data_IF_004971205345
#
_entry.id   IF_004971205345
#
_cell.length_a   1.000
_cell.length_b   1.000
_cell.length_c   1.000
_cell.angle_alpha   90.00
_cell.angle_beta   90.00
_cell.angle_gamma   90.00
#
_symmetry.space_group_name_H-M   'P 1'
#
loop_
_entity.id
_entity.type
_entity.pdbx_description
1 polymer ?
#
# COMPACT_ATOMS: atom_id res chain seq x y z
N UNK A 1 24.43 -0.37 5.57
CA UNK A 1 23.14 -0.82 4.61
C UNK A 1 22.82 0.09 3.63
N UNK A 2 23.48 -0.49 2.24
CA UNK A 2 23.44 0.48 1.03
C UNK A 2 22.38 0.02 0.14
N UNK A 3 21.79 1.15 -0.56
CA UNK A 3 20.20 1.34 -1.31
C UNK A 3 20.24 -0.40 -2.13
N UNK A 4 21.47 -0.65 -2.58
CA UNK A 4 21.52 -2.00 -3.20
C UNK A 4 21.06 -3.10 -2.41
N UNK A 5 21.42 -3.19 -1.38
CA UNK A 5 21.31 -4.24 -0.70
C UNK A 5 19.96 -4.12 0.14
N UNK A 6 18.76 -3.17 0.13
CA UNK A 6 17.42 -3.20 0.02
C UNK A 6 17.01 -3.34 -0.73
N UNK A 7 17.24 -2.91 -2.47
CA UNK A 7 16.39 -3.43 -2.99
C UNK A 7 16.47 -4.97 -3.55
N UNK A 8 17.92 -5.54 -3.18
CA UNK A 8 17.98 -7.15 -3.60
C UNK A 8 17.38 -7.61 -2.46
N UNK A 9 17.18 -7.60 -1.59
CA UNK A 9 16.31 -8.17 -0.16
C UNK A 9 14.85 -7.71 -0.47
N UNK A 10 13.88 -6.79 -1.05
CA UNK A 10 12.78 -6.69 -0.51
C UNK A 10 12.19 -6.69 -1.85
N UNK A 11 12.66 -6.31 -2.80
CA UNK A 11 11.93 -5.68 -4.42
C UNK A 11 10.76 -6.73 -4.36
N UNK A 12 11.05 -8.08 -4.62
CA UNK A 12 10.59 -9.44 -5.16
C UNK A 12 9.51 -9.27 -4.35
N UNK A 13 9.34 -9.05 -2.97
CA UNK A 13 8.25 -8.89 -2.24
C UNK A 13 7.43 -8.27 -1.87
N UNK A 14 8.06 -6.67 -2.77
CA UNK A 14 7.02 -5.83 -2.46
C UNK A 14 6.50 -5.43 -3.79
N UNK A 15 6.94 -6.01 -4.97
CA UNK A 15 6.41 -6.33 -6.33
C UNK A 15 5.23 -6.77 -6.25
N UNK A 16 5.34 -8.05 -5.49
CA UNK A 16 4.22 -8.86 -4.98
C UNK A 16 3.13 -8.63 -4.68
N UNK A 17 3.60 -7.65 -3.73
CA UNK A 17 2.30 -6.76 -2.61
C UNK A 17 1.89 -6.08 -3.51
N UNK A 18 2.43 -4.80 -4.58
CA UNK A 18 1.87 -4.12 -5.41
C UNK A 18 0.99 -4.56 -6.49
N UNK A 19 1.57 -5.58 -6.65
CA UNK A 19 0.41 -6.54 -7.79
C UNK A 19 -1.04 -7.06 -7.14
N UNK A 20 -0.74 -7.62 -5.80
CA UNK A 20 -1.97 -7.86 -4.96
C UNK A 20 -2.82 -6.76 -4.93
N UNK A 21 -2.39 -5.22 -4.89
CA UNK A 21 -2.85 -4.10 -4.95
C UNK A 21 -3.75 -3.58 -6.14
N UNK A 22 -2.74 -3.68 -7.10
CA UNK A 22 -3.00 -3.39 -8.77
C UNK A 22 -3.65 -3.60 -9.35
N UNK A 23 -3.42 -5.20 -9.18
CA UNK A 23 -3.49 -6.66 -10.22
C UNK A 23 -3.41 -6.64 -11.69
N UNK A 24 -2.82 -4.76 -11.90
CA UNK A 24 -2.09 -4.92 -12.73
C UNK A 24 -0.32 -4.63 -12.88
N UNK A 25 0.55 -5.94 -13.41
CA UNK A 25 1.86 -5.88 -13.66
C UNK A 25 2.15 -4.52 -13.78
N UNK A 26 1.97 -3.90 -14.85
CA UNK A 26 2.80 -2.79 -14.99
C UNK A 26 2.85 -1.50 -13.80
N UNK A 27 1.43 -1.20 -13.69
CA UNK A 27 1.16 -0.71 -12.39
C UNK A 27 1.78 -1.41 -10.87
N UNK A 28 2.13 -2.18 -10.93
CA UNK A 28 2.79 -3.18 -9.65
C UNK A 28 4.33 -2.65 -9.80
N UNK A 29 4.72 -2.88 -11.13
CA UNK A 29 6.25 -2.42 -11.19
C UNK A 29 6.30 -0.73 -10.62
N UNK A 30 5.53 0.41 -11.87
CA UNK A 30 6.28 1.81 -11.40
C UNK A 30 5.50 1.83 -10.14
N UNK A 31 4.82 1.18 -8.94
CA UNK A 31 4.82 1.68 -8.00
C UNK A 31 5.86 0.73 -6.88
N UNK A 32 6.50 -0.10 -7.59
CA UNK A 32 7.47 -0.58 -6.31
C UNK A 32 8.89 0.29 -6.63
N UNK A 33 8.77 0.66 -8.20
CA UNK A 33 9.77 1.27 -8.41
C UNK A 33 9.61 3.03 -8.04
N UNK A 34 8.78 3.62 -7.81
CA UNK A 34 8.38 4.85 -7.02
C UNK A 34 8.57 4.88 -5.55
N UNK A 35 8.41 3.61 -4.77
CA UNK A 35 8.63 3.33 -3.24
C UNK A 35 10.15 3.51 -3.50
N UNK A 36 11.01 2.75 -4.10
CA UNK A 36 12.40 2.81 -3.95
C UNK A 36 13.02 3.96 -4.20
N UNK A 37 12.36 4.64 -5.00
CA UNK A 37 12.94 6.32 -5.28
C UNK A 37 12.28 7.17 -4.19
N UNK A 38 11.52 6.97 -3.45
CA UNK A 38 11.34 7.73 -1.91
C UNK A 38 11.74 6.78 -1.08
N UNK A 39 12.46 5.72 -1.03
CA UNK A 39 13.52 5.33 -0.27
C UNK A 39 15.06 5.82 -0.23
N UNK A 40 15.39 5.93 -1.68
CA UNK A 40 16.78 6.46 -1.98
C UNK A 40 16.51 7.79 -1.02
N UNK A 41 15.93 8.73 -1.63
CA UNK A 41 15.55 9.61 -0.87
C UNK A 41 15.87 10.12 0.53
N UNK A 42 15.22 9.11 1.76
CA UNK A 42 15.16 8.46 2.56
C UNK A 42 16.42 8.00 3.15
N UNK A 43 17.46 7.61 2.66
CA UNK A 43 18.17 6.42 2.89
C UNK A 43 19.14 6.54 4.33
N UNK A 44 19.38 7.73 4.76
CA UNK A 44 19.73 7.84 5.81
C UNK A 44 19.23 7.66 7.29
N UNK A 45 17.70 7.82 7.06
CA UNK A 45 17.05 7.30 7.95
C UNK A 45 16.75 5.74 7.69
N UNK A 46 17.04 5.23 6.61
CA UNK A 46 16.54 3.82 6.61
C UNK A 46 17.80 2.94 6.99
N UNK A 47 18.91 3.52 7.11
CA UNK A 47 19.98 3.56 7.39
C UNK A 47 20.31 3.18 9.28
N UNK A 48 19.34 4.05 9.50
CA UNK A 48 19.26 3.94 10.96
C UNK A 48 18.39 2.93 11.71
N UNK A 49 17.60 2.26 11.02
CA UNK A 49 16.20 1.43 10.82
C UNK A 49 16.78 -0.31 11.03
N UNK A 50 15.95 -0.52 12.25
CA UNK A 50 16.02 -2.23 11.77
C UNK A 50 15.47 -3.06 10.82
N UNK A 51 15.83 -3.59 10.36
CA UNK A 51 15.63 -4.54 9.17
C UNK A 51 13.82 -5.15 9.20
N UNK A 52 13.21 -5.24 10.48
CA UNK A 52 11.54 -4.76 10.18
C UNK A 52 11.08 -3.91 10.45
N UNK A 53 11.80 -2.52 10.78
CA UNK A 53 11.10 -1.38 10.37
C UNK A 53 11.55 -0.60 8.91
N UNK A 54 12.37 -1.31 8.26
CA UNK A 54 12.61 -0.87 7.14
C UNK A 54 11.63 -1.70 6.14
N UNK A 55 11.48 -2.68 6.39
CA UNK A 55 10.25 -3.68 5.77
C UNK A 55 9.06 -2.86 5.63
N UNK A 56 8.27 -2.55 7.28
CA UNK A 56 7.18 -1.60 7.72
C UNK A 56 7.16 -0.47 6.71
N UNK A 57 8.31 0.65 6.54
CA UNK A 57 8.49 1.50 5.75
C UNK A 57 8.13 1.58 4.46
N UNK A 58 8.87 0.45 3.61
CA UNK A 58 8.53 0.26 1.83
C UNK A 58 7.02 -0.16 1.90
N UNK A 59 6.43 -0.79 2.68
CA UNK A 59 4.98 -1.26 2.34
C UNK A 59 4.18 -0.58 2.79
N UNK A 60 4.49 0.40 3.94
CA UNK A 60 3.64 1.65 4.07
C UNK A 60 3.65 2.65 3.04
N UNK A 61 4.89 2.92 2.68
CA UNK A 61 5.03 3.87 1.36
C UNK A 61 4.11 3.32 0.29
N UNK A 62 4.35 2.50 -0.34
CA UNK A 62 4.10 1.24 -1.09
C UNK A 62 1.89 1.52 -1.35
N UNK A 63 1.85 1.70 -0.33
CA UNK A 63 0.47 1.34 0.51
C UNK A 63 -0.29 3.00 -0.40
N UNK A 64 0.57 3.87 0.84
CA UNK A 64 -0.13 5.14 0.73
C UNK A 64 0.40 6.06 -0.87
N UNK A 65 1.18 5.54 -1.77
CA UNK A 65 1.09 6.01 -3.13
C UNK A 65 0.08 5.08 -3.91
N UNK A 66 -0.29 3.96 -3.63
CA UNK A 66 -1.28 3.45 -4.22
C UNK A 66 -2.85 4.08 -3.74
N UNK A 67 -2.71 4.21 -2.86
CA UNK A 67 -3.91 5.40 -2.23
C UNK A 67 -4.15 6.70 -2.71
N UNK A 68 -2.98 7.32 -2.73
CA UNK A 68 -2.71 8.70 -3.39
C UNK A 68 -2.80 8.82 -4.69
N UNK A 69 -2.92 7.54 -5.83
CA UNK A 69 -2.50 7.44 -6.78
C UNK A 69 -4.31 7.18 -7.54
N UNK A 70 -5.22 6.17 -6.56
CA UNK A 70 -6.43 5.86 -6.62
C UNK A 70 -7.25 6.92 -6.30
N UNK A 71 -7.17 7.93 -5.37
CA UNK A 71 -7.73 9.45 -5.18
C UNK A 71 -7.82 9.54 -6.35
N UNK A 72 -6.53 10.60 -7.08
CA UNK A 72 -6.30 11.39 -8.14
C UNK A 72 -7.09 10.54 -9.35
N UNK A 73 -7.08 9.07 -9.58
CA UNK A 73 -7.75 8.54 -10.55
C UNK A 73 -9.28 8.78 -10.61
N UNK A 74 -10.14 8.98 -8.87
CA UNK A 74 -11.07 9.00 -8.82
C UNK A 74 -11.54 10.29 -8.57
N UNK A 75 -10.97 11.39 -8.00
CA UNK A 75 -11.23 12.88 -8.47
C UNK A 75 -11.05 13.37 -9.88
N UNK A 76 -10.12 12.80 -10.38
CA UNK A 76 -10.13 12.89 -11.76
C UNK A 76 -11.12 12.51 -12.46
N UNK A 77 -11.65 11.36 -12.51
CA UNK A 77 -13.12 10.76 -12.61
C UNK A 77 -14.18 11.55 -12.83
N UNK A 78 -14.38 11.84 -11.43
CA UNK A 78 -15.34 12.76 -10.68
C UNK A 78 -15.59 14.09 -11.12
N UNK A 79 -14.07 14.91 -11.25
CA UNK A 79 -14.25 16.24 -12.06
C UNK A 79 -14.92 15.67 -13.80
N UNK A 80 -14.19 14.26 -14.22
CA UNK A 80 -15.05 14.64 -15.71
C UNK A 80 -16.26 14.00 -15.40
N UNK A 81 -17.03 13.43 -14.44
CA UNK A 81 -18.37 13.24 -14.44
C UNK A 81 -19.07 14.30 -13.83
N UNK A 82 -18.39 15.67 -13.26
CA UNK A 82 -18.84 16.39 -12.44
C UNK A 82 -19.23 17.77 -13.88
N UNK A 83 -17.81 17.73 -14.85
CA UNK A 83 -18.32 18.57 -15.85
C UNK A 83 -19.08 18.42 -16.94
N UNK A 84 -19.71 16.84 -16.71
CA UNK A 84 -21.06 16.77 -17.21
C UNK A 84 -22.35 16.80 -16.39
N UNK A 85 -22.15 17.36 -15.13
CA UNK A 85 -23.41 17.53 -14.08
C UNK A 85 -24.35 16.77 -13.67
N UNK A 86 -24.62 16.81 -12.35
CA UNK A 86 -24.85 17.42 -11.02
C UNK A 86 -25.17 16.16 -9.91
N UNK A 87 -24.49 16.30 -9.01
CA UNK A 87 -25.29 15.78 -7.72
C UNK A 87 -25.68 14.45 -7.33
N UNK A 88 -24.90 13.64 -6.93
CA UNK A 88 -25.11 12.97 -5.43
C UNK A 88 -23.94 12.06 -4.56
N UNK A 89 -23.78 12.71 -3.24
CA UNK A 89 -22.57 12.63 -2.34
C UNK A 89 -22.94 11.47 -1.94
N UNK A 90 -21.73 10.63 -2.07
CA UNK A 90 -22.01 9.14 -1.29
C UNK A 90 -20.43 8.95 -0.74
N UNK A 91 -20.47 8.70 0.38
CA UNK A 91 -19.34 9.08 1.52
C UNK A 91 -18.32 7.83 1.08
N UNK A 92 -17.23 7.73 0.81
CA UNK A 92 -16.29 6.42 0.51
C UNK A 92 -16.04 6.07 1.59
N UNK A 93 -16.34 6.49 2.21
CA UNK A 93 -15.40 5.83 3.88
C UNK A 93 -16.25 4.40 4.03
N UNK A 94 -17.64 4.22 3.82
CA UNK A 94 -18.37 3.24 3.94
C UNK A 94 -17.58 1.77 3.19
N UNK A 95 -16.63 2.05 1.87
CA UNK A 95 -16.54 1.21 1.13
C UNK A 95 -14.95 0.53 1.71
N UNK A 96 -14.38 1.23 2.74
CA UNK A 96 -13.40 0.74 3.38
C UNK A 96 -13.48 -0.29 4.60
N UNK A 97 -15.03 -0.28 4.49
CA UNK A 97 -15.53 -1.37 5.71
C UNK A 97 -15.96 -2.65 4.87
N UNK A 98 -16.06 -2.44 3.48
CA UNK A 98 -15.51 -3.75 2.83
C UNK A 98 -14.43 -4.77 3.38
N UNK A 99 -13.58 -3.94 3.80
CA UNK A 99 -12.41 -4.67 4.29
C UNK A 99 -12.88 -5.80 5.25
N UNK A 100 -13.91 -5.42 6.35
CA UNK A 100 -14.85 -6.43 7.01
C UNK A 100 -15.47 -7.30 6.26
N UNK A 101 -16.00 -7.71 5.18
CA UNK A 101 -16.81 -8.31 4.63
C UNK A 101 -16.01 -9.66 4.22
N UNK A 102 -14.35 -9.96 4.62
CA UNK A 102 -13.36 -10.96 4.22
C UNK A 102 -14.06 -11.99 5.49
N UNK A 103 -15.01 -11.80 6.20
CA UNK A 103 -15.62 -12.64 7.62
C UNK A 103 -16.12 -13.83 7.34
N UNK A 104 -15.86 -14.11 5.90
CA UNK A 104 -17.03 -15.31 5.10
C UNK A 104 -16.05 -16.75 4.72
N UNK A 105 -14.73 -16.82 5.35
CA UNK A 105 -14.18 -18.04 3.76
C UNK A 105 -12.75 -18.72 5.16
N UNK A 106 -12.58 -19.59 4.83
CA UNK A 106 -11.85 -20.66 6.34
C UNK A 106 -10.78 -20.40 6.80
N UNK A 107 -10.71 -21.06 7.95
CA UNK A 107 -9.50 -20.48 8.87
C UNK A 107 -8.18 -20.53 8.25
N UNK A 108 -7.97 -21.10 7.71
CA UNK A 108 -6.37 -21.55 6.57
C UNK A 108 -5.73 -20.50 6.05
N UNK A 109 -6.92 -19.37 5.05
CA UNK A 109 -6.59 -19.18 4.09
C UNK A 109 -6.77 -17.26 5.10
N UNK A 110 -6.69 -17.48 5.98
CA UNK A 110 -6.95 -16.13 7.00
C UNK A 110 -5.25 -15.65 7.51
N UNK A 111 -4.67 -16.47 7.66
CA UNK A 111 -2.82 -15.88 7.81
C UNK A 111 -2.59 -15.57 6.36
N UNK A 112 -2.74 -15.75 5.34
CA UNK A 112 -2.32 -15.14 4.35
C UNK A 112 -2.98 -13.96 3.57
N UNK A 113 -4.17 -13.59 4.37
CA UNK A 113 -5.30 -12.25 4.04
C UNK A 113 -4.42 -11.23 4.83
N UNK A 114 -4.09 -10.91 5.82
CA UNK A 114 -3.78 -10.40 6.99
C UNK A 114 -2.70 -10.84 8.02
N UNK A 115 -1.45 -11.04 7.09
CA UNK A 115 -0.14 -10.38 8.10
C UNK A 115 -0.26 -9.03 8.27
N UNK A 116 -1.61 -8.38 8.38
CA UNK A 116 -2.64 -7.58 9.12
C UNK A 116 -1.79 -6.46 9.52
N UNK A 117 -2.61 -5.74 8.90
CA UNK A 117 -2.35 -4.49 8.75
C UNK A 117 -0.89 -3.74 8.81
N UNK A 118 0.46 -4.67 8.02
CA UNK A 118 1.51 -4.08 7.83
C UNK A 118 2.14 -3.43 9.47
N UNK A 119 1.80 -3.85 10.80
CA UNK A 119 1.63 -2.69 11.79
C UNK A 119 0.96 -1.72 12.40
N UNK A 120 -0.56 -1.80 11.79
CA UNK A 120 -1.08 -0.66 12.31
C UNK A 120 -1.53 -0.21 13.42
N UNK A 121 -1.19 -1.27 14.23
CA UNK A 121 -1.75 -0.87 15.97
C UNK A 121 -0.75 -1.15 16.61
N UNK A 122 -0.32 0.36 17.83
CA UNK A 122 0.13 0.12 18.94
C UNK A 122 -0.81 -0.03 19.81
N UNK A 123 -0.30 -1.41 20.76
CA UNK A 123 -0.42 -0.61 21.75
C UNK A 123 0.03 -1.97 22.73
N UNK A 124 1.14 -1.66 23.62
CA UNK A 124 1.60 -1.89 24.90
C UNK A 124 1.15 -3.69 25.53
N UNK A 125 2.18 -4.16 26.08
CA UNK A 125 2.14 -5.40 26.82
C UNK A 125 1.60 -6.56 26.34
N UNK A 126 3.08 -7.59 25.90
CA UNK A 126 3.38 -8.78 27.19
C UNK A 126 5.12 -8.83 26.50
#
# INVERSE_FOLDING_TARGET
>A
MTLEDLYEEFEARLRGYAWSLTHNPYAAEDLTQETFVRAASNVLLLEQLSRNQRRKWLYSTAKNLFIDQYRRERHGEELMVTLRQPESGDDPTLAIDALSMLDGLAPRDRDIIVERFVNGLNSSEI
#
